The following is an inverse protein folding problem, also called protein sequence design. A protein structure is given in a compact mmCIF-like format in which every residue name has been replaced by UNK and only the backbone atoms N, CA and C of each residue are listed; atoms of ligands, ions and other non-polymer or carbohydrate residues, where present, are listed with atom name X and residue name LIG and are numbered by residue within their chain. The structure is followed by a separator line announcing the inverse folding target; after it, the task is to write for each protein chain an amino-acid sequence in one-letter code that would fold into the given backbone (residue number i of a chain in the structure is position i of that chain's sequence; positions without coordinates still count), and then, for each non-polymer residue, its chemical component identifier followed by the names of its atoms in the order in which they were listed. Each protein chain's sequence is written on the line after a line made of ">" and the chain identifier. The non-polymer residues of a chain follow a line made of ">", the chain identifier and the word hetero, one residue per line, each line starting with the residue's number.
data_IF_376983892664
#
_entry.id   IF_376983892664
#
_cell.length_a   1.000
_cell.length_b   1.000
_cell.length_c   1.000
_cell.angle_alpha   90.00
_cell.angle_beta   90.00
_cell.angle_gamma   90.00
#
_symmetry.space_group_name_H-M   'P 1'
#
loop_
_entity.id
_entity.type
_entity.pdbx_description
1 polymer ?
#
# COMPACT_ATOMS: atom_id res chain seq x y z
N UNK A 1 11.23 22.74 -12.77
CA UNK A 1 10.30 22.12 -12.94
C UNK A 1 9.22 23.28 -12.40
N UNK A 2 8.17 23.55 -12.80
CA UNK A 2 7.24 24.14 -12.20
C UNK A 2 6.12 23.28 -11.12
N UNK A 3 5.78 23.82 -10.07
CA UNK A 3 4.96 23.03 -9.15
C UNK A 3 3.93 22.73 -9.51
N UNK A 4 3.25 23.38 -10.62
CA UNK A 4 1.85 22.51 -11.10
C UNK A 4 2.04 21.45 -11.45
N UNK A 5 3.22 21.22 -12.72
CA UNK A 5 3.94 20.02 -13.12
C UNK A 5 4.31 19.11 -11.75
N UNK A 6 4.84 19.53 -10.86
CA UNK A 6 5.27 18.65 -9.90
C UNK A 6 3.68 18.14 -9.07
N UNK A 7 2.85 18.60 -8.74
CA UNK A 7 1.59 18.78 -8.15
C UNK A 7 0.88 17.88 -9.02
N UNK A 8 0.46 17.81 -10.59
CA UNK A 8 0.43 17.04 -11.61
C UNK A 8 0.85 15.46 -11.25
N UNK A 9 2.31 15.58 -11.37
CA UNK A 9 2.92 14.26 -12.00
C UNK A 9 2.85 13.52 -10.02
N UNK A 10 2.32 13.98 -9.27
CA UNK A 10 1.85 13.65 -7.97
C UNK A 10 0.77 13.03 -8.13
N UNK A 11 -0.36 13.72 -8.03
CA UNK A 11 -1.58 13.76 -8.12
C UNK A 11 -2.05 12.03 -9.15
N UNK A 12 -1.44 12.04 -10.16
CA UNK A 12 -1.17 11.18 -11.14
C UNK A 12 -1.04 9.92 -10.57
N UNK A 13 0.12 9.58 -9.87
CA UNK A 13 0.81 8.40 -9.29
C UNK A 13 0.00 8.47 -7.88
N UNK A 14 -0.70 9.29 -7.16
CA UNK A 14 -1.46 8.93 -5.88
C UNK A 14 -2.16 8.45 -6.38
N UNK A 15 -3.22 9.21 -7.00
CA UNK A 15 -4.65 8.30 -8.01
C UNK A 15 -4.32 6.65 -8.37
N UNK A 16 -2.86 6.56 -9.12
CA UNK A 16 -2.88 5.21 -9.18
C UNK A 16 -2.82 4.37 -8.39
N UNK A 17 -1.95 4.85 -7.55
CA UNK A 17 -1.67 3.96 -6.36
C UNK A 17 -2.86 3.72 -5.66
N UNK A 18 -3.93 4.87 -5.25
CA UNK A 18 -4.93 4.60 -4.31
C UNK A 18 -6.51 3.37 -5.17
N UNK A 19 -5.97 3.26 -6.13
CA UNK A 19 -6.83 2.13 -6.69
C UNK A 19 -6.45 1.02 -6.48
N UNK A 20 -5.16 1.06 -6.40
CA UNK A 20 -4.95 -0.58 -6.29
C UNK A 20 -5.03 -0.70 -4.50
N UNK A 21 -5.82 -1.53 -4.18
CA UNK A 21 -5.93 -1.83 -2.42
C UNK A 21 -4.94 -2.43 -2.11
N UNK A 22 -3.77 -2.00 -1.36
CA UNK A 22 -2.03 -2.08 -1.32
C UNK A 22 -2.63 -3.48 -0.34
N UNK A 23 -1.15 -4.29 0.03
CA UNK A 23 -1.16 -5.41 0.89
C UNK A 23 -1.48 -4.67 2.38
N UNK A 24 -1.06 -3.99 2.93
CA UNK A 24 -1.79 -3.35 4.32
C UNK A 24 -3.07 -3.38 4.20
N UNK A 25 -4.01 -2.64 3.79
CA UNK A 25 -5.55 -2.68 2.93
C UNK A 25 -5.84 -3.99 3.23
N UNK A 26 -5.84 -4.45 2.42
CA UNK A 26 -6.32 -6.21 2.47
C UNK A 26 -6.11 -6.75 3.27
N UNK A 27 -4.81 -6.66 4.08
CA UNK A 27 -4.54 -6.87 5.52
C UNK A 27 -5.75 -6.63 6.93
N UNK A 28 -5.84 -5.22 6.66
CA UNK A 28 -7.10 -4.63 7.59
C UNK A 28 -8.39 -4.98 7.41
N UNK A 29 -8.56 -5.02 6.11
CA UNK A 29 -9.91 -5.46 5.14
C UNK A 29 -9.87 -7.17 5.95
N UNK A 30 -9.33 -8.02 5.40
CA UNK A 30 -9.26 -9.57 5.97
C UNK A 30 -9.45 -9.41 7.83
N UNK A 31 -8.59 -8.92 8.08
CA UNK A 31 -8.87 -8.05 9.46
C UNK A 31 -10.06 -7.85 10.26
N UNK A 32 -10.73 -7.47 9.33
CA UNK A 32 -12.04 -6.15 9.43
C UNK A 32 -12.88 -7.82 9.36
N UNK A 33 -13.53 -8.81 7.82
CA UNK A 33 -13.72 -9.54 7.68
C UNK A 33 -13.70 -10.90 8.70
N UNK A 34 -13.01 -10.96 8.98
CA UNK A 34 -12.35 -12.41 9.90
C UNK A 34 -12.63 -12.50 11.18
N UNK A 35 -11.79 -11.26 11.96
CA UNK A 35 -11.85 -10.90 13.53
C UNK A 35 -12.87 -9.84 13.58
N UNK A 36 -13.20 -9.43 12.65
CA UNK A 36 -14.04 -8.35 13.64
C UNK A 36 -13.84 -6.48 13.52
N UNK A 37 -14.21 -5.39 13.65
CA UNK A 37 -13.93 -4.25 13.30
C UNK A 37 -12.27 -4.01 15.03
N UNK A 38 -12.76 -4.63 15.97
CA UNK A 38 -11.80 -4.43 16.89
C UNK A 38 -10.58 -4.31 16.06
N UNK A 39 -10.54 -5.65 15.49
CA UNK A 39 -8.94 -6.32 15.48
C UNK A 39 -8.54 -5.58 14.70
N UNK A 40 -9.15 -5.02 13.31
CA UNK A 40 -9.35 -4.45 12.04
C UNK A 40 -9.01 -2.73 12.57
N UNK A 41 -8.66 -2.29 13.86
CA UNK A 41 -8.44 -0.89 13.81
C UNK A 41 -7.04 -1.43 14.96
N UNK A 42 -6.64 -2.42 15.52
CA UNK A 42 -5.55 -2.47 16.37
C UNK A 42 -4.47 -2.89 15.25
N UNK A 43 -5.46 -3.72 13.90
CA UNK A 43 -4.03 -3.94 12.98
C UNK A 43 -3.89 -2.38 12.20
N UNK A 44 -4.34 -1.59 11.74
CA UNK A 44 -4.23 -0.37 11.50
C UNK A 44 -3.52 0.04 12.24
N UNK A 45 -3.76 0.57 13.46
CA UNK A 45 -2.81 1.09 14.55
C UNK A 45 -1.46 0.49 14.50
N UNK A 46 -1.22 -1.25 14.37
CA UNK A 46 0.08 -1.57 14.35
C UNK A 46 1.00 -0.87 13.10
N UNK A 47 0.23 -1.35 12.48
CA UNK A 47 0.80 -0.78 10.91
C UNK A 47 0.93 0.65 10.60
N UNK A 48 0.12 1.72 11.43
CA UNK A 48 0.19 3.39 11.20
C UNK A 48 1.62 3.43 12.15
N UNK A 49 1.69 2.88 13.38
CA UNK A 49 3.02 3.40 14.50
C UNK A 49 4.13 2.44 13.96
N UNK A 50 4.15 1.44 13.18
CA UNK A 50 5.13 0.83 12.46
C UNK A 50 5.85 1.60 11.69
N UNK A 51 4.83 2.36 10.29
CA UNK A 51 5.70 2.66 9.30
C UNK A 51 6.02 4.21 10.22
N UNK A 52 5.47 4.54 11.28
CA UNK A 52 6.04 5.99 11.90
C UNK A 52 7.20 5.87 12.13
N UNK A 53 7.75 4.62 12.69
CA UNK A 53 8.93 4.56 13.21
C UNK A 53 9.78 3.67 12.36
N UNK A 54 9.32 3.16 11.75
CA UNK A 54 10.47 2.90 10.05
C UNK A 54 10.64 4.41 9.37
N UNK A 55 9.39 4.90 9.08
CA UNK A 55 9.83 6.39 8.28
C UNK A 55 10.92 7.54 9.60
N UNK A 56 11.13 7.43 10.81
CA UNK A 56 11.42 7.99 11.57
C UNK A 56 12.67 7.49 11.62
N UNK A 57 12.89 6.60 11.39
CA UNK A 57 14.50 5.96 11.26
C UNK A 57 15.35 5.86 10.29
N UNK A 58 14.34 5.96 9.17
CA UNK A 58 14.65 5.62 7.56
C UNK A 58 15.08 7.41 7.52
N UNK A 59 14.74 8.56 7.90
CA UNK A 59 15.06 9.89 7.58
C UNK A 59 16.29 10.35 8.56
N UNK A 60 16.20 9.69 9.87
CA UNK A 60 17.33 10.00 10.60
C UNK A 60 18.63 9.32 9.69
N UNK A 61 18.35 7.97 9.41
CA UNK A 61 19.37 7.06 8.55
C UNK A 61 19.88 7.87 7.52
N UNK A 62 18.59 8.76 6.93
CA UNK A 62 19.00 9.81 5.31
C UNK A 62 20.12 10.50 5.75
N UNK A 63 19.74 11.12 7.13
CA UNK A 63 20.10 12.76 7.43
C UNK A 63 22.06 12.12 7.64
N UNK A 64 21.94 11.27 8.67
CA UNK A 64 23.45 10.97 8.88
C UNK A 64 24.25 10.32 7.47
N UNK A 65 23.50 9.56 6.86
CA UNK A 65 24.36 8.74 5.50
C UNK A 65 24.50 10.45 5.07
N UNK A 66 24.08 11.45 4.54
CA UNK A 66 24.42 12.83 3.73
C UNK A 66 25.22 13.25 5.02
N UNK A 67 25.31 13.60 6.34
CA UNK A 67 26.20 13.97 6.64
C UNK A 67 27.53 13.21 6.57
N UNK A 68 27.69 11.98 6.59
CA UNK A 68 28.72 11.09 6.36
C UNK A 68 29.47 11.18 5.05
N UNK A 69 28.84 11.06 3.91
CA UNK A 69 29.23 11.23 2.59
C UNK A 69 28.36 11.13 1.78
N UNK A 70 28.52 12.39 0.77
CA UNK A 70 27.48 13.05 -0.58
C UNK A 70 27.67 11.86 -1.28
N UNK A 71 28.18 11.16 -1.94
CA UNK A 71 28.41 9.94 -2.50
C UNK A 71 27.86 8.67 -2.42
N UNK A 72 27.60 8.64 -1.06
CA UNK A 72 26.73 7.19 -0.54
C UNK A 72 25.23 7.74 -0.20
N UNK A 73 24.97 8.76 -0.18
CA UNK A 73 23.92 9.35 -0.16
C UNK A 73 23.28 9.20 -1.71
N UNK A 74 23.79 10.15 -2.58
CA UNK A 74 23.60 9.52 -4.16
C UNK A 74 23.85 8.16 -4.80
N UNK A 75 24.56 7.08 -4.42
CA UNK A 75 24.08 5.82 -4.46
C UNK A 75 22.82 5.26 -4.35
N UNK A 76 22.70 5.59 -2.86
CA UNK A 76 21.12 4.86 -2.66
C UNK A 76 19.93 5.75 -3.56
N UNK A 77 20.10 7.02 -3.19
CA UNK A 77 19.10 7.83 -3.88
C UNK A 77 18.71 7.27 -5.77
N UNK A 78 19.65 6.83 -6.01
CA UNK A 78 20.10 6.83 -7.21
C UNK A 78 19.45 4.86 -7.52
N UNK A 79 19.96 4.40 -7.07
CA UNK A 79 19.61 2.83 -6.37
C UNK A 79 18.04 3.29 -6.28
N UNK A 80 17.31 3.39 -4.90
CA UNK A 80 16.16 3.70 -4.52
C UNK A 80 15.04 4.30 -6.43
N UNK A 81 15.58 5.60 -6.47
CA UNK A 81 15.03 5.69 -7.83
C UNK A 81 14.82 4.70 -9.06
N UNK A 82 15.54 3.68 -9.28
CA UNK A 82 16.25 2.82 -10.26
C UNK A 82 14.84 1.24 -9.71
N UNK A 83 15.24 1.43 -8.00
CA UNK A 83 13.94 0.73 -7.69
C UNK A 83 12.75 1.10 -7.45
N UNK A 84 12.27 2.02 -7.66
CA UNK A 84 10.77 2.51 -7.84
C UNK A 84 10.31 2.49 -9.31
N UNK A 85 11.16 2.86 -10.23
CA UNK A 85 11.13 2.53 -11.78
C UNK A 85 10.91 1.05 -12.00
N UNK A 86 11.23 0.04 -11.53
CA UNK A 86 11.42 -1.17 -11.80
C UNK A 86 9.95 -1.88 -10.29
N UNK A 87 9.52 -1.35 -9.62
CA UNK A 87 8.09 -1.51 -8.86
C UNK A 87 7.18 -0.86 -9.91
N UNK A 88 7.40 0.43 -10.35
CA UNK A 88 5.96 0.79 -10.91
C UNK A 88 5.87 0.24 -12.61
N UNK A 89 7.01 -0.26 -13.18
CA UNK A 89 7.13 -0.96 -14.57
C UNK A 89 6.41 -2.22 -14.07
N UNK A 90 6.69 -3.03 -13.02
CA UNK A 90 5.91 -4.65 -12.39
C UNK A 90 4.54 -4.54 -12.15
N UNK A 91 4.08 -3.32 -11.38
CA UNK A 91 2.91 -2.81 -10.71
C UNK A 91 2.06 -2.79 -11.89
N UNK A 92 2.40 -2.11 -13.36
CA UNK A 92 1.82 -1.55 -14.55
C UNK A 92 1.28 -3.23 -15.73
N UNK A 93 2.39 -4.16 -15.68
CA UNK A 93 2.79 -4.72 -16.21
C UNK A 93 1.74 -6.29 -15.56
N UNK A 94 1.42 -6.24 -14.21
CA UNK A 94 0.45 -7.30 -13.12
C UNK A 94 -0.35 -6.90 -13.31
N UNK A 95 -1.14 -5.27 -13.13
CA UNK A 95 -2.49 -4.91 -13.55
C UNK A 95 -3.18 -5.43 -15.03
N UNK A 96 -2.13 -5.44 -15.59
CA UNK A 96 -2.97 -6.17 -17.10
C UNK A 96 -3.00 -7.69 -17.01
N UNK A 97 -2.78 -8.60 -15.84
CA UNK A 97 -2.78 -9.97 -15.95
C UNK A 97 -3.47 -10.53 -15.28
N UNK A 98 -3.99 -9.53 -14.06
CA UNK A 98 -5.44 -9.25 -13.03
C UNK A 98 -7.01 -8.92 -13.72
N UNK A 99 -7.12 -9.56 -14.22
CA UNK A 99 -8.97 -9.77 -14.57
C UNK A 99 -9.22 -11.30 -14.73
N UNK A 100 -9.24 -11.83 -13.35
CA UNK A 100 -9.80 -13.49 -13.44
C UNK A 100 -9.80 -14.09 -11.88
N UNK A 101 -9.37 -12.98 -10.78
CA UNK A 101 -10.53 -13.52 -9.58
C UNK A 101 -11.66 -12.86 -9.19
N UNK A 102 -12.78 -13.57 -9.81
CA UNK A 102 -14.03 -14.19 -9.48
C UNK A 102 -14.69 -13.09 -7.97
N UNK A 103 -15.49 -12.62 -8.36
CA UNK A 103 -16.50 -12.24 -7.45
C UNK A 103 -17.64 -13.45 -7.14
N UNK A 104 -16.58 -14.60 -6.26
CA UNK A 104 -17.40 -15.86 -5.92
C UNK A 104 -17.50 -15.98 -4.73
N UNK A 105 -18.47 -15.54 -3.81
CA UNK A 105 -18.41 -16.03 -2.40
C UNK A 105 -19.67 -15.00 -1.19
N UNK A 106 -19.99 -13.65 -1.59
CA UNK A 106 -21.74 -13.50 -1.13
C UNK A 106 -22.63 -13.98 -1.67
N UNK A 107 -22.79 -14.88 -2.21
CA UNK A 107 -24.04 -15.57 -2.48
C UNK A 107 -24.43 -16.14 -1.03
N UNK A 108 -25.30 -14.69 -0.13
CA UNK A 108 -26.09 -15.21 0.92
C UNK A 108 -27.05 -15.92 0.57
N UNK A 109 -26.84 -17.34 1.18
CA UNK A 109 -27.85 -18.37 1.05
C UNK A 109 -29.65 -17.56 1.68
N UNK A 110 -30.43 -17.44 1.14
CA UNK A 110 -31.87 -17.32 1.95
C UNK A 110 -32.13 -18.19 2.80
N UNK A 111 -31.73 -18.09 3.84
CA UNK A 111 -32.80 -19.07 5.16
C UNK A 111 -34.14 -19.75 4.64
N UNK A 112 -34.22 -20.10 4.42
CA UNK A 112 -35.65 -21.00 3.90
C UNK A 112 -35.61 -22.54 5.19
N UNK A 113 -36.21 -21.90 6.26
CA UNK A 113 -36.76 -22.65 7.26
C UNK A 113 -38.03 -21.46 7.27
N UNK A 114 -39.12 -22.21 6.92
CA UNK A 114 -40.68 -21.97 7.10
C UNK A 114 -41.03 -23.38 8.42
N UNK A 115 -42.00 -23.21 8.41
CA UNK A 115 -42.66 -23.41 10.15
C UNK A 115 -42.44 -25.22 9.72
N UNK A 116 -42.37 -25.92 10.68
CA UNK A 116 -43.17 -27.20 10.47
C UNK A 116 -43.75 -26.92 12.13
N UNK A 117 -45.30 -27.00 11.68
CA UNK A 117 -45.81 -27.22 13.16
C UNK A 117 -45.94 -28.58 13.28
#
# INVERSE_FOLDING_TARGET
>A
MTFAQALLGFAAVAAVLTVIPGLDTTLVLRSALVRGNGYAVATALGIGTGALIWGAAAAVGAAALLAASEVAYRVVTLGGAVYLVYLGVMLIVKSFRTHGLEVEGTAVRPSRSGGAF
#
